data_IF_291584614139
#
_entry.id   IF_291584614139
#
_cell.length_a   1.000
_cell.length_b   1.000
_cell.length_c   1.000
_cell.angle_alpha   90.00
_cell.angle_beta   90.00
_cell.angle_gamma   90.00
#
_symmetry.space_group_name_H-M   'P 1'
#
loop_
_entity.id
_entity.type
_entity.pdbx_description
1 polymer ?
#
# COMPACT_ATOMS: atom_id res chain seq x y z
N UNK A 1 27.79 25.88 -26.46
CA UNK A 1 26.54 25.03 -25.73
C UNK A 1 27.19 24.53 -24.28
N UNK A 2 27.01 24.80 -22.88
CA UNK A 2 26.95 23.92 -22.09
C UNK A 2 25.85 22.57 -22.52
N UNK A 3 26.95 21.88 -22.26
CA UNK A 3 25.87 20.43 -21.64
C UNK A 3 25.41 20.36 -20.42
N UNK A 4 24.20 20.07 -20.81
CA UNK A 4 22.95 19.64 -19.21
C UNK A 4 24.12 18.75 -18.40
N UNK A 5 23.98 19.34 -17.28
CA UNK A 5 24.78 18.95 -16.23
C UNK A 5 23.60 17.74 -15.76
N UNK A 6 23.85 16.31 -16.08
CA UNK A 6 22.90 14.99 -15.31
C UNK A 6 22.70 14.98 -13.71
N UNK A 7 23.64 15.49 -12.94
CA UNK A 7 23.61 15.37 -11.97
C UNK A 7 22.95 16.78 -11.10
N UNK A 8 22.87 18.11 -11.76
CA UNK A 8 21.81 18.90 -11.59
C UNK A 8 20.40 18.92 -12.49
N UNK A 9 20.38 18.25 -13.17
CA UNK A 9 18.92 17.95 -13.79
C UNK A 9 18.33 16.82 -12.68
N UNK A 10 18.92 15.89 -12.32
CA UNK A 10 18.32 15.05 -11.43
C UNK A 10 18.29 15.39 -9.96
N UNK A 11 18.78 16.61 -8.89
CA UNK A 11 18.49 17.19 -8.02
C UNK A 11 17.28 17.78 -8.31
N UNK A 12 16.62 17.35 -7.01
CA UNK A 12 15.10 17.21 -6.81
C UNK A 12 14.07 16.56 -7.50
N UNK A 13 14.49 15.48 -8.01
CA UNK A 13 13.80 14.78 -8.89
C UNK A 13 13.88 13.16 -8.25
N UNK A 14 14.32 12.29 -7.20
CA UNK A 14 14.54 11.74 -6.68
C UNK A 14 13.28 11.46 -5.52
N UNK A 15 12.58 10.63 -5.94
CA UNK A 15 11.64 10.18 -4.89
C UNK A 15 12.24 9.45 -3.71
N UNK A 16 11.81 10.01 -2.44
CA UNK A 16 11.99 9.79 -1.14
C UNK A 16 11.23 8.57 -0.54
N UNK A 17 11.03 8.20 0.35
CA UNK A 17 9.97 6.73 1.04
C UNK A 17 9.36 7.75 1.55
N UNK A 18 8.95 9.39 1.59
CA UNK A 18 8.21 10.12 2.15
C UNK A 18 7.07 10.88 0.98
N UNK A 19 7.78 9.72 -0.17
CA UNK A 19 6.62 10.26 -1.59
C UNK A 19 5.75 9.22 -1.24
N UNK A 20 4.05 9.72 -1.65
CA UNK A 20 3.49 8.41 -1.51
C UNK A 20 2.33 8.92 -2.91
N UNK A 21 1.66 7.71 -3.16
CA UNK A 21 0.85 7.84 -4.55
C UNK A 21 -0.31 6.64 -3.93
N UNK A 22 -1.75 6.86 -4.10
CA UNK A 22 -2.23 6.03 -4.16
C UNK A 22 -2.76 5.69 -5.52
N UNK A 23 -3.02 4.04 -5.30
CA UNK A 23 -3.42 3.25 -6.98
C UNK A 23 -4.96 2.64 -6.80
N UNK A 24 -5.52 2.24 -7.62
CA UNK A 24 -6.79 1.97 -7.51
C UNK A 24 -6.10 0.33 -7.52
N UNK A 25 -6.50 -0.50 -7.16
CA UNK A 25 -5.84 -2.26 -6.70
C UNK A 25 -7.07 -2.54 -7.48
N UNK A 26 -8.24 -2.16 -7.06
CA UNK A 26 -9.31 -3.05 -7.55
C UNK A 26 -10.55 -2.25 -7.85
N UNK A 27 -12.29 -2.52 -8.50
CA UNK A 27 -12.53 -1.36 -8.54
C UNK A 27 -13.47 -0.80 -6.87
N UNK A 28 -13.01 0.58 -6.91
CA UNK A 28 -13.21 1.66 -5.72
C UNK A 28 -12.47 1.01 -4.72
N UNK A 29 -11.17 -0.05 -4.92
CA UNK A 29 -10.69 -0.07 -3.08
C UNK A 29 -9.11 0.31 -3.80
N UNK A 30 -9.12 1.67 -3.42
CA UNK A 30 -7.56 2.18 -3.29
C UNK A 30 -6.65 2.21 -2.15
N UNK A 31 -5.25 2.32 -2.54
CA UNK A 31 -4.14 1.83 -1.69
C UNK A 31 -3.29 2.84 -1.75
N UNK A 32 -3.18 3.53 -0.82
CA UNK A 32 -1.64 4.15 -0.79
C UNK A 32 -0.39 3.93 -0.15
N UNK A 33 0.51 4.02 -1.27
CA UNK A 33 1.68 3.62 -1.27
C UNK A 33 3.00 4.52 -0.98
N UNK A 34 4.23 4.27 -0.21
CA UNK A 34 4.59 5.20 0.12
C UNK A 34 5.94 4.68 -0.99
N UNK A 35 6.87 5.15 -1.52
CA UNK A 35 8.09 4.85 -2.82
C UNK A 35 9.14 3.79 -2.04
N UNK A 36 9.00 2.88 -2.75
CA UNK A 36 9.81 1.38 -1.80
C UNK A 36 11.45 1.58 -2.97
N UNK A 37 12.33 2.44 -1.92
CA UNK A 37 13.36 2.82 -2.94
C UNK A 37 13.96 1.10 -3.83
N UNK A 38 15.18 1.55 -4.95
CA UNK A 38 15.85 0.23 -5.49
C UNK A 38 16.42 -0.37 -4.28
N UNK A 39 16.84 0.47 -3.58
CA UNK A 39 17.63 0.05 -2.81
C UNK A 39 17.11 -0.54 -1.22
N UNK A 40 16.27 -0.15 -1.40
CA UNK A 40 14.82 -0.86 -0.18
C UNK A 40 14.30 -2.53 -0.27
N UNK A 41 14.50 -1.98 -1.58
CA UNK A 41 13.47 -3.50 -2.30
C UNK A 41 14.60 -4.56 -2.36
N UNK A 42 15.97 -4.36 -2.75
CA UNK A 42 17.02 -5.27 -2.48
C UNK A 42 17.42 -5.37 -1.41
N UNK A 43 17.09 -4.60 -0.08
CA UNK A 43 17.33 -5.18 1.39
C UNK A 43 16.20 -6.26 1.55
N UNK A 44 14.69 -5.60 1.32
CA UNK A 44 13.86 -6.45 1.45
C UNK A 44 13.72 -8.37 0.92
N UNK A 45 14.33 -7.94 -0.97
CA UNK A 45 14.32 -9.48 -1.45
C UNK A 45 15.65 -9.99 -0.66
N UNK A 46 16.53 -9.85 -0.26
CA UNK A 46 17.66 -10.24 0.87
C UNK A 46 17.38 -10.84 1.97
N UNK A 47 16.59 -10.32 2.39
CA UNK A 47 15.94 -10.61 4.10
C UNK A 47 14.60 -11.37 3.92
N UNK A 48 13.99 -11.89 3.17
CA UNK A 48 13.39 -12.63 2.05
C UNK A 48 13.83 -14.24 1.36
N UNK A 49 15.43 -14.04 1.25
CA UNK A 49 16.05 -15.23 0.91
C UNK A 49 15.95 -16.21 2.27
N UNK A 50 15.80 -17.16 1.71
CA UNK A 50 16.07 -18.42 2.49
C UNK A 50 16.69 -19.77 2.11
N UNK A 51 18.36 -20.22 2.48
CA UNK A 51 18.69 -21.09 2.30
C UNK A 51 18.14 -22.69 2.61
N UNK A 52 17.90 -23.19 1.77
CA UNK A 52 17.49 -24.77 2.28
C UNK A 52 18.74 -25.56 1.52
N UNK A 53 18.65 -26.82 2.69
CA UNK A 53 20.04 -27.88 1.69
C UNK A 53 18.85 -29.26 1.26
N UNK A 54 19.23 -29.65 0.22
CA UNK A 54 18.61 -30.57 -0.64
C UNK A 54 20.06 -31.15 -1.31
N UNK A 55 20.40 -32.53 -0.16
CA UNK A 55 21.33 -32.99 -0.06
C UNK A 55 22.43 -32.73 -0.47
N UNK A 56 22.92 -32.14 0.49
CA UNK A 56 23.82 -30.92 1.00
C UNK A 56 24.78 -29.98 0.12
N UNK A 57 23.57 -29.64 -0.84
CA UNK A 57 23.74 -28.57 -2.13
C UNK A 57 22.90 -27.54 -1.39
N UNK A 58 23.13 -26.18 -1.40
CA UNK A 58 22.81 -25.53 -1.24
C UNK A 58 21.76 -24.58 -2.21
N UNK A 59 20.36 -24.30 -1.83
CA UNK A 59 19.54 -24.00 -2.67
C UNK A 59 18.84 -22.94 -1.93
N UNK A 60 19.02 -21.51 -2.77
CA UNK A 60 18.38 -20.40 -2.29
C UNK A 60 17.17 -20.29 -2.71
N UNK A 61 16.06 -20.38 -2.07
CA UNK A 61 14.94 -20.02 -2.05
C UNK A 61 13.89 -18.30 -1.11
N UNK A 62 12.96 -17.84 -2.79
CA UNK A 62 12.32 -16.70 -2.05
C UNK A 62 10.94 -17.23 -1.12
N UNK A 63 11.39 -16.45 0.23
CA UNK A 63 10.24 -16.23 1.11
C UNK A 63 9.30 -15.30 0.75
N UNK A 64 8.06 -15.49 0.32
CA UNK A 64 6.76 -14.96 -0.48
C UNK A 64 6.35 -14.23 0.59
N UNK A 65 6.24 -15.01 1.69
CA UNK A 65 5.60 -14.18 3.12
C UNK A 65 6.66 -13.46 3.85
N UNK A 66 7.66 -13.84 3.68
CA UNK A 66 8.60 -12.63 4.59
C UNK A 66 8.80 -10.91 3.45
N UNK A 67 9.08 -11.92 1.97
CA UNK A 67 8.79 -10.00 1.16
C UNK A 67 7.68 -9.87 1.06
N UNK A 68 6.24 -9.94 1.41
CA UNK A 68 4.83 -9.20 1.77
C UNK A 68 5.06 -8.66 3.01
N UNK A 69 5.88 -9.25 3.94
CA UNK A 69 5.96 -8.55 5.57
C UNK A 69 6.96 -7.28 5.07
N UNK A 70 7.82 -7.19 4.25
CA UNK A 70 8.87 -6.41 3.72
C UNK A 70 8.36 -4.87 3.37
N UNK A 71 7.08 -5.64 2.56
CA UNK A 71 6.31 -4.56 1.84
C UNK A 71 5.59 -4.19 2.36
N UNK A 72 5.19 -4.65 3.01
CA UNK A 72 3.85 -4.06 3.93
C UNK A 72 3.97 -2.91 4.66
N UNK A 73 5.54 -2.38 5.19
CA UNK A 73 5.82 -1.39 5.71
C UNK A 73 5.69 0.14 4.45
N UNK A 74 5.22 -0.44 3.29
CA UNK A 74 5.45 0.39 2.14
C UNK A 74 3.57 0.66 2.34
N UNK A 75 3.08 0.07 2.86
CA UNK A 75 1.69 0.50 2.71
C UNK A 75 1.28 1.52 3.82
N UNK A 76 0.77 2.80 3.64
CA UNK A 76 0.41 3.58 3.97
C UNK A 76 -1.40 3.42 4.66
N UNK A 77 -2.22 3.12 3.78
CA UNK A 77 -3.47 3.08 4.56
C UNK A 77 -4.26 2.59 2.82
N UNK A 78 -5.20 3.15 3.03
CA UNK A 78 -6.88 2.46 1.84
C UNK A 78 -7.47 2.96 1.45
N UNK A 79 -8.29 2.96 0.90
CA UNK A 79 -9.67 3.60 1.24
C UNK A 79 -10.78 2.86 0.18
N UNK A 80 -12.08 2.41 0.57
CA UNK A 80 -13.51 2.00 -0.25
C UNK A 80 -13.47 0.48 0.07
N UNK A 81 -12.19 0.01 1.11
CA UNK A 81 -12.57 -1.53 1.06
C UNK A 81 -13.58 -1.34 2.02
N UNK A 82 -15.02 -2.18 1.50
CA UNK A 82 -15.64 -2.63 2.73
C UNK A 82 -16.08 -3.71 2.95
N UNK A 83 -16.72 -3.91 3.75
CA UNK A 83 -17.52 -5.58 4.37
C UNK A 83 -18.08 -6.36 3.36
N UNK A 84 -18.67 -5.83 2.63
CA UNK A 84 -18.91 -6.50 1.49
C UNK A 84 -17.97 -6.99 0.35
N UNK A 85 -17.10 -5.89 0.12
CA UNK A 85 -15.75 -6.54 -0.86
C UNK A 85 -14.83 -7.29 -0.02
N UNK A 86 -14.55 -7.11 0.94
CA UNK A 86 -13.75 -7.96 1.95
C UNK A 86 -14.30 -9.74 2.01
N UNK A 87 -15.78 -9.55 1.90
CA UNK A 87 -16.87 -10.74 1.89
C UNK A 87 -16.38 -11.64 0.83
N UNK A 88 -16.48 -11.12 -0.55
CA UNK A 88 -16.48 -11.65 -1.81
C UNK A 88 -14.78 -11.90 -1.84
N UNK A 89 -13.46 -11.13 -1.31
CA UNK A 89 -12.41 -11.68 -1.45
C UNK A 89 -12.18 -12.72 -0.34
N UNK A 90 -12.68 -12.80 0.91
CA UNK A 90 -12.40 -13.86 1.81
C UNK A 90 -13.55 -14.91 2.18
N UNK A 91 -14.50 -15.07 1.29
CA UNK A 91 -15.81 -15.99 1.27
C UNK A 91 -16.27 -15.63 2.60
N UNK A 92 -16.08 -14.64 3.28
CA UNK A 92 -16.60 -14.85 4.73
C UNK A 92 -18.39 -14.50 4.62
N UNK A 93 -18.93 -14.94 5.80
CA UNK A 93 -20.90 -15.33 5.59
C UNK A 93 -20.79 -13.80 6.27
N UNK A 94 -21.68 -13.19 5.35
CA UNK A 94 -22.20 -11.49 6.17
C UNK A 94 -23.22 -11.35 5.94
N UNK A 95 -24.10 -12.52 6.09
CA UNK A 95 -26.08 -12.43 5.98
C UNK A 95 -26.68 -11.97 7.44
N UNK A 96 -25.84 -12.00 8.53
CA UNK A 96 -26.20 -11.71 10.04
C UNK A 96 -26.22 -10.10 10.28
N UNK A 97 -25.54 -9.47 9.28
CA UNK A 97 -25.10 -8.22 9.25
C UNK A 97 -25.95 -7.57 8.37
N UNK A 98 -26.63 -5.87 9.12
CA UNK A 98 -27.25 -4.74 8.06
C UNK A 98 -27.00 -4.42 7.34
N UNK A 99 -27.42 -3.92 6.10
CA UNK A 99 -27.12 -3.72 4.92
C UNK A 99 -26.14 -2.04 5.21
N UNK A 100 -26.46 -1.73 6.47
CA UNK A 100 -25.51 -0.32 6.42
C UNK A 100 -24.22 -1.24 7.21
N UNK A 101 -24.06 -2.25 7.89
CA UNK A 101 -22.52 -2.12 8.68
C UNK A 101 -22.04 -3.08 7.20
N UNK A 102 -22.40 -4.17 5.73
CA UNK A 102 -21.71 -4.31 4.57
C UNK A 102 -21.01 -3.17 3.99
N UNK A 103 -21.68 -2.08 4.19
CA UNK A 103 -21.14 -1.28 3.24
C UNK A 103 -20.15 -0.25 3.92
N UNK A 104 -19.82 -0.88 5.40
CA UNK A 104 -18.92 0.21 6.47
C UNK A 104 -17.49 -0.12 5.64
N UNK A 105 -16.57 0.75 5.86
CA UNK A 105 -15.16 0.62 5.61
C UNK A 105 -14.31 -0.08 6.21
N UNK A 106 -13.76 -0.92 5.89
CA UNK A 106 -12.79 -1.69 7.20
C UNK A 106 -11.40 -0.70 7.20
N UNK A 107 -11.10 -0.46 8.45
CA UNK A 107 -10.40 0.48 8.88
C UNK A 107 -8.95 -0.23 8.22
N UNK A 108 -7.83 1.13 8.04
CA UNK A 108 -6.47 0.56 7.66
C UNK A 108 -6.14 0.39 9.43
N UNK A 109 -5.55 -0.47 9.55
CA UNK A 109 -4.83 -1.07 10.49
C UNK A 109 -3.73 -2.15 10.25
N UNK A 110 -2.68 -2.33 11.13
CA UNK A 110 -1.60 -3.05 10.57
C UNK A 110 -1.79 -4.71 10.56
N UNK A 111 -2.86 -4.78 11.64
CA UNK A 111 -3.68 -6.34 11.70
C UNK A 111 -4.28 -6.69 10.47
N UNK A 112 -5.47 -5.96 9.78
CA UNK A 112 -6.09 -6.14 8.80
C UNK A 112 -5.58 -6.19 7.77
N UNK A 113 -4.17 -5.40 7.60
CA UNK A 113 -3.14 -5.42 6.37
C UNK A 113 -2.35 -6.90 6.46
N UNK A 114 -1.90 -7.34 7.56
CA UNK A 114 -1.81 -8.71 7.44
C UNK A 114 -2.58 -9.94 7.02
N UNK A 115 -3.65 -9.73 7.86
CA UNK A 115 -5.00 -10.73 7.33
C UNK A 115 -4.96 -10.66 5.56
N UNK A 116 -5.19 -9.73 5.26
CA UNK A 116 -5.14 -9.17 3.75
C UNK A 116 -4.39 -9.48 3.09
N UNK A 117 -2.81 -10.22 3.26
CA UNK A 117 -1.97 -10.12 2.48
C UNK A 117 -1.66 -11.83 2.83
N UNK A 118 -2.04 -12.22 4.06
CA UNK A 118 -2.01 -13.87 4.35
C UNK A 118 -3.64 -14.42 3.59
N UNK A 119 -4.55 -13.63 3.09
CA UNK A 119 -5.65 -14.37 2.89
C UNK A 119 -6.17 -13.93 1.52
N UNK A 120 -5.39 -12.92 0.72
CA UNK A 120 -5.88 -12.42 -0.65
C UNK A 120 -4.36 -12.60 -1.12
N UNK A 121 -4.30 -13.64 -2.34
CA UNK A 121 -3.17 -13.56 -2.96
C UNK A 121 -3.05 -12.55 -4.30
N UNK A 122 -4.26 -12.46 -4.70
CA UNK A 122 -4.16 -10.91 -5.31
C UNK A 122 -3.69 -9.70 -4.84
N UNK A 123 -4.20 -9.05 -3.80
CA UNK A 123 -3.52 -8.42 -3.12
C UNK A 123 -1.89 -7.88 -2.96
N UNK A 124 -1.47 -10.03 -2.69
CA UNK A 124 -0.30 -9.37 -2.66
C UNK A 124 0.75 -9.57 -3.70
N UNK A 125 0.07 -10.46 -5.05
CA UNK A 125 0.58 -10.18 -6.35
C UNK A 125 0.62 -9.02 -6.77
N UNK A 126 -0.13 -7.85 -6.19
CA UNK A 126 -0.39 -6.68 -6.84
C UNK A 126 0.69 -5.47 -6.24
N UNK A 127 0.93 -5.94 -4.67
CA UNK A 127 1.99 -5.21 -4.21
C UNK A 127 3.36 -5.57 -4.55
N UNK A 128 3.48 -6.83 -4.67
CA UNK A 128 4.99 -7.33 -5.50
C UNK A 128 5.24 -6.47 -6.47
N UNK A 129 4.09 -6.45 -7.75
CA UNK A 129 4.02 -4.98 -8.86
C UNK A 129 4.30 -4.60 -8.71
N UNK A 130 3.74 -4.01 -7.90
CA UNK A 130 3.53 -2.02 -7.86
C UNK A 130 5.02 -1.98 -7.09
N UNK A 131 5.89 -2.74 -5.98
CA UNK A 131 7.04 -2.32 -5.53
C UNK A 131 7.66 -2.15 -6.16
N UNK A 132 8.21 -2.62 -7.99
CA UNK A 132 9.15 -2.67 -8.57
C UNK A 132 8.79 -1.25 -9.53
N UNK A 133 7.73 -0.63 -9.44
CA UNK A 133 7.13 -0.12 -10.76
C UNK A 133 7.24 0.92 -10.22
N UNK A 134 7.89 2.34 -10.99
CA UNK A 134 7.94 3.56 -11.04
C UNK A 134 6.72 4.56 -11.54
N UNK A 135 5.78 3.65 -12.03
CA UNK A 135 4.37 3.75 -12.61
C UNK A 135 3.45 4.63 -12.05
N UNK A 136 3.26 4.34 -10.71
CA UNK A 136 2.73 5.02 -10.17
C UNK A 136 2.90 6.10 -9.27
N UNK A 137 4.55 6.22 -9.26
CA UNK A 137 5.21 7.59 -8.62
C UNK A 137 5.63 8.77 -9.53
N UNK A 138 5.71 8.00 -10.75
CA UNK A 138 6.08 9.44 -11.85
C UNK A 138 5.25 10.76 -11.96
N UNK A 139 3.83 10.81 -11.94
CA UNK A 139 2.86 11.83 -11.83
C UNK A 139 2.97 12.68 -10.20
N UNK A 140 3.30 12.10 -9.48
CA UNK A 140 3.60 12.80 -8.45
C UNK A 140 5.45 13.44 -8.35
N UNK A 141 6.18 12.35 -8.74
CA UNK A 141 7.54 13.08 -9.22
C UNK A 141 7.39 14.31 -10.32
N UNK A 142 6.63 14.64 -10.87
CA UNK A 142 6.12 15.75 -11.87
C UNK A 142 5.70 16.50 -11.28
N UNK A 143 5.18 16.55 -10.36
CA UNK A 143 4.26 17.22 -9.36
C UNK A 143 2.92 17.60 -9.79
N UNK A 144 1.95 16.68 -10.70
CA UNK A 144 0.61 16.51 -10.71
C UNK A 144 0.09 16.33 -9.86
N UNK A 145 0.11 14.98 -9.24
CA UNK A 145 -0.07 14.77 -7.80
C UNK A 145 0.47 15.31 -6.82
N UNK A 146 -0.23 15.87 -5.05
CA UNK A 146 0.49 16.60 -4.32
C UNK A 146 0.46 15.09 -3.56
N UNK A 147 1.74 14.77 -3.64
CA UNK A 147 1.79 13.63 -2.28
C UNK A 147 0.42 13.43 -1.38
N UNK A 148 0.18 11.89 -1.69
CA UNK A 148 -1.36 11.94 -0.86
C UNK A 148 -1.49 11.71 0.44
N UNK A 149 -1.67 12.67 1.43
CA UNK A 149 -1.60 12.27 3.06
C UNK A 149 -2.11 11.31 3.48
N UNK A 150 -1.33 10.03 4.09
CA UNK A 150 -1.50 9.16 5.19
C UNK A 150 -2.89 9.64 5.71
N UNK A 151 -3.89 9.56 5.42
CA UNK A 151 -5.31 9.58 6.20
C UNK A 151 -5.78 8.62 6.41
N UNK A 152 -6.41 8.36 7.51
CA UNK A 152 -7.73 7.13 8.21
C UNK A 152 -8.74 7.91 7.89
N UNK A 153 -9.20 7.13 6.47
CA UNK A 153 -10.69 7.27 5.89
C UNK A 153 -11.30 7.40 7.10
N UNK A 154 -12.02 8.04 8.18
CA UNK A 154 -12.85 7.89 9.09
C UNK A 154 -13.38 9.01 9.70
N UNK A 155 -14.57 9.85 9.02
CA UNK A 155 -15.08 10.20 9.68
C UNK A 155 -15.30 12.02 9.22
N UNK A 156 -16.41 12.07 8.27
CA UNK A 156 -17.01 13.80 7.89
C UNK A 156 -18.51 13.82 8.49
N UNK A 157 -19.11 14.38 9.30
CA UNK A 157 -20.35 15.38 9.26
C UNK A 157 -20.33 16.15 10.63
N UNK A 158 -19.63 16.88 10.31
CA UNK A 158 -20.98 18.16 10.44
C UNK A 158 -21.19 18.21 11.63
N UNK A 159 -22.40 19.51 12.48
CA UNK A 159 -22.44 20.77 11.78
C UNK A 159 -22.72 21.45 13.16
N UNK A 160 -22.86 22.92 13.68
CA UNK A 160 -23.39 23.85 14.60
C UNK A 160 -23.70 23.29 16.01
N UNK A 161 -23.45 23.82 17.19
CA UNK A 161 -23.88 25.35 17.14
C UNK A 161 -23.03 26.29 18.55
N UNK A 162 -23.02 27.32 18.66
CA UNK A 162 -22.14 28.13 20.04
C UNK A 162 -24.06 28.46 20.71
N UNK A 163 -24.27 28.05 21.83
CA UNK A 163 -25.67 28.37 22.37
C UNK A 163 -25.37 30.15 23.20
N UNK A 164 -26.08 30.82 23.25
CA UNK A 164 -26.32 31.72 23.24
C UNK A 164 -27.07 31.30 24.73
N UNK A 165 -26.97 32.41 26.00
CA UNK A 165 -27.56 32.97 26.89
C UNK A 165 -27.57 31.74 27.98
N UNK A 166 -27.06 31.92 29.08
CA UNK A 166 -27.83 33.20 29.87
C UNK A 166 -26.87 33.89 31.12
#
# INVERSE_FOLDING_TARGET
MSGIDIAQFMQGREATEELTAETEMLHGFFVTLAYCSPEALKKIRKKAERTTYIGHQPITNSDDKALLQGLAKYVKGWRGLTVRMLSQFLALKINELSEEEKDQEVPFTPHNLQMLLDKHETFGFLLKGLAGSNGIFRSALEGEIKNVPSGPVGGSSQDESPATSA
#
